data_IF_446067391863
#
_entry.id   IF_446067391863
#
_cell.length_a   1.000
_cell.length_b   1.000
_cell.length_c   1.000
_cell.angle_alpha   90.00
_cell.angle_beta   90.00
_cell.angle_gamma   90.00
#
_symmetry.space_group_name_H-M   'P 1'
#
loop_
_entity.id
_entity.type
_entity.pdbx_description
1 polymer ?
#
# COMPACT_ATOMS: atom_id res chain seq x y z
N UNK A 1 5.81 -7.93 43.38
CA UNK A 1 4.68 -7.54 42.97
C UNK A 1 4.38 -8.75 41.95
N UNK A 2 3.00 -9.10 41.80
CA UNK A 2 3.12 -9.92 40.56
C UNK A 2 2.37 -9.41 39.44
N UNK A 3 3.20 -9.50 38.69
CA UNK A 3 3.18 -9.49 37.30
C UNK A 3 1.52 -9.78 36.33
N UNK A 4 0.86 -8.74 36.01
CA UNK A 4 -0.49 -9.10 35.60
C UNK A 4 -0.54 -9.65 34.40
N UNK A 5 -1.13 -10.28 33.92
CA UNK A 5 -1.86 -10.86 32.40
C UNK A 5 -1.40 -10.19 31.66
N UNK A 6 -1.64 -8.65 31.74
CA UNK A 6 -1.18 -7.51 30.63
C UNK A 6 0.00 -7.62 30.40
N UNK A 7 0.54 -7.12 31.99
CA UNK A 7 2.36 -6.84 31.51
C UNK A 7 2.88 -8.22 30.75
N UNK A 8 2.71 -9.35 31.41
CA UNK A 8 3.31 -10.45 30.61
C UNK A 8 3.07 -10.75 29.38
N UNK A 9 1.75 -10.37 28.64
CA UNK A 9 1.64 -10.30 27.68
C UNK A 9 2.14 -8.74 26.41
N UNK A 10 2.50 -8.04 27.58
CA UNK A 10 3.53 -7.17 26.95
C UNK A 10 4.84 -7.15 26.85
N UNK A 11 5.10 -7.70 27.39
CA UNK A 11 6.70 -8.13 28.01
C UNK A 11 7.45 -9.57 26.89
N UNK A 12 6.47 -10.05 26.49
CA UNK A 12 6.46 -11.57 25.58
C UNK A 12 6.68 -10.76 24.31
N UNK A 13 7.58 -10.46 23.07
CA UNK A 13 7.56 -10.02 21.95
C UNK A 13 6.67 -10.93 21.05
N UNK A 14 6.27 -12.07 21.34
CA UNK A 14 5.67 -13.09 20.48
C UNK A 14 4.03 -12.68 20.26
N UNK A 15 3.90 -12.39 21.99
CA UNK A 15 2.27 -12.17 22.18
C UNK A 15 2.42 -10.43 21.76
N UNK A 16 3.14 -9.62 21.86
CA UNK A 16 3.17 -8.54 21.60
C UNK A 16 2.72 -8.18 19.99
N UNK A 17 3.47 -8.77 19.27
CA UNK A 17 3.89 -9.34 17.99
C UNK A 17 1.97 -9.96 17.60
N UNK A 18 1.74 -10.67 17.52
CA UNK A 18 0.24 -11.09 17.38
C UNK A 18 -0.80 -10.14 18.19
N UNK A 19 -0.58 -9.74 19.21
CA UNK A 19 -1.59 -8.43 19.39
C UNK A 19 -1.57 -7.12 18.97
N UNK A 20 -0.47 -6.87 18.19
CA UNK A 20 -0.17 -5.79 17.29
C UNK A 20 -0.60 -6.17 16.36
N UNK A 21 -0.71 -7.78 15.22
CA UNK A 21 -1.08 -7.94 14.12
C UNK A 21 -2.54 -7.83 13.79
N UNK A 22 -3.32 -7.90 15.11
CA UNK A 22 -4.98 -7.51 14.86
C UNK A 22 -5.22 -5.94 14.32
N UNK A 23 -3.89 -5.04 14.93
CA UNK A 23 -4.41 -3.41 15.25
C UNK A 23 -4.32 -3.10 12.98
N UNK A 24 -5.15 -2.23 13.08
CA UNK A 24 -5.32 -1.66 12.01
C UNK A 24 -4.37 -1.05 11.02
N UNK A 25 -4.11 -1.09 9.92
CA UNK A 25 -2.60 -1.00 9.50
C UNK A 25 -2.09 0.46 9.17
N UNK A 26 -2.58 1.40 9.57
CA UNK A 26 -2.45 2.72 10.35
C UNK A 26 -2.01 2.87 11.85
N UNK A 27 -2.68 2.17 12.51
CA UNK A 27 -2.12 2.52 13.74
C UNK A 27 -0.72 1.72 14.02
N UNK A 28 -0.28 0.53 13.01
CA UNK A 28 0.79 -0.49 12.97
C UNK A 28 2.22 0.93 12.44
N UNK A 29 1.05 1.59 11.83
CA UNK A 29 2.42 3.03 10.95
C UNK A 29 3.00 4.03 11.64
N UNK A 30 1.70 4.37 12.73
CA UNK A 30 1.71 5.50 13.04
C UNK A 30 2.07 5.26 14.90
N UNK A 31 1.14 4.83 14.91
CA UNK A 31 0.99 5.15 16.53
C UNK A 31 1.73 3.96 17.06
N UNK A 32 1.78 2.77 17.10
CA UNK A 32 2.23 1.49 17.90
C UNK A 32 3.82 1.86 17.81
N UNK A 33 4.86 2.51 16.73
CA UNK A 33 5.91 2.60 17.00
C UNK A 33 6.00 3.66 17.98
N UNK A 34 5.82 4.63 18.06
CA UNK A 34 5.50 5.51 18.94
C UNK A 34 5.78 5.17 20.79
N UNK A 35 4.78 4.15 21.18
CA UNK A 35 4.71 4.16 22.38
C UNK A 35 5.95 3.40 23.28
N UNK A 36 6.70 2.86 22.32
CA UNK A 36 7.86 2.51 23.10
C UNK A 36 9.30 2.08 22.31
N UNK A 37 10.01 1.77 22.77
CA UNK A 37 11.55 1.25 21.86
C UNK A 37 10.93 -0.49 21.17
N UNK A 38 10.85 -0.91 22.43
CA UNK A 38 10.39 -2.47 22.28
C UNK A 38 9.14 -3.05 21.62
N UNK A 39 8.13 -1.83 21.21
CA UNK A 39 6.89 -1.78 20.18
C UNK A 39 7.67 -1.52 18.55
N UNK A 40 8.37 -0.32 18.73
CA UNK A 40 8.83 0.33 17.16
C UNK A 40 10.19 -1.36 16.90
N UNK A 41 10.57 -1.94 17.27
CA UNK A 41 11.46 -3.03 17.28
C UNK A 41 9.95 -3.96 17.19
N UNK A 42 9.67 -3.90 17.66
CA UNK A 42 8.20 -5.79 16.84
C UNK A 42 7.72 -5.33 15.56
N UNK A 43 7.16 -4.04 15.78
CA UNK A 43 7.06 -3.31 14.24
C UNK A 43 7.98 -3.79 12.90
N UNK A 44 9.26 -3.97 13.19
CA UNK A 44 10.03 -4.02 12.05
C UNK A 44 10.22 -5.55 11.86
N UNK A 45 9.45 -6.23 12.58
CA UNK A 45 9.44 -8.01 12.70
C UNK A 45 8.93 -8.57 11.13
N UNK A 46 9.19 -9.32 10.39
CA UNK A 46 8.80 -9.74 9.44
C UNK A 46 7.70 -10.26 9.33
N UNK A 47 6.78 -10.82 10.36
CA UNK A 47 5.14 -11.08 9.92
C UNK A 47 4.61 -9.52 10.10
N UNK A 48 4.93 -8.33 10.70
CA UNK A 48 4.30 -6.78 10.53
C UNK A 48 4.77 -6.38 9.71
N UNK A 49 6.00 -6.20 8.82
CA UNK A 49 6.41 -5.92 8.01
C UNK A 49 5.57 -6.15 6.53
N UNK A 50 5.43 -8.08 6.52
CA UNK A 50 4.60 -8.48 5.48
C UNK A 50 2.83 -7.94 5.89
N UNK A 51 2.47 -8.09 6.90
CA UNK A 51 1.38 -7.24 7.13
C UNK A 51 1.16 -5.92 6.39
N UNK A 52 2.09 -4.96 6.51
CA UNK A 52 2.51 -3.68 6.22
C UNK A 52 3.09 -4.23 5.05
N UNK A 53 2.88 -5.06 4.02
CA UNK A 53 3.09 -4.52 2.69
C UNK A 53 4.39 -4.10 2.79
N UNK A 54 5.19 -4.02 3.01
CA UNK A 54 6.28 -3.48 2.82
C UNK A 54 7.31 -5.12 2.67
N UNK A 55 7.30 -6.08 2.97
CA UNK A 55 7.73 -7.32 2.34
C UNK A 55 6.83 -7.81 2.05
N UNK A 56 7.37 -8.83 0.49
CA UNK A 56 6.34 -9.77 0.40
C UNK A 56 5.86 -11.26 1.52
N UNK A 57 4.83 -11.63 1.52
CA UNK A 57 4.63 -12.70 2.27
C UNK A 57 4.32 -13.91 1.18
N UNK A 58 5.43 -15.02 1.48
CA UNK A 58 5.28 -16.11 1.06
C UNK A 58 4.41 -17.21 1.16
N UNK A 59 3.42 -16.69 2.20
CA UNK A 59 2.37 -17.63 2.32
C UNK A 59 0.81 -17.28 1.19
N UNK A 60 1.07 -15.87 1.23
CA UNK A 60 -0.19 -14.97 0.57
C UNK A 60 -0.33 -15.86 -1.22
N UNK A 61 -1.16 -16.81 -1.31
CA UNK A 61 -1.69 -17.17 -2.96
C UNK A 61 -2.62 -16.20 -3.66
N UNK A 62 -3.59 -15.47 -2.76
CA UNK A 62 -5.05 -14.54 -3.37
C UNK A 62 -4.30 -13.72 -3.90
N UNK A 63 -4.59 -12.70 -4.77
CA UNK A 63 -4.20 -11.08 -5.05
C UNK A 63 -4.88 -10.25 -3.83
N UNK A 64 -4.10 -9.79 -2.98
CA UNK A 64 -4.47 -8.88 -2.14
C UNK A 64 -4.00 -7.24 -2.42
N UNK A 65 -5.36 -6.45 -2.85
CA UNK A 65 -4.33 -4.78 -2.50
C UNK A 65 -3.98 -4.24 -1.83
N UNK A 66 -3.02 -3.55 -1.37
CA UNK A 66 -2.51 -2.78 -0.09
C UNK A 66 -4.09 -1.78 0.25
N UNK A 67 -4.67 -2.14 1.41
CA UNK A 67 -6.18 -1.62 1.66
C UNK A 67 -5.54 0.06 2.09
N UNK A 68 -4.27 0.45 2.23
CA UNK A 68 -4.20 1.90 2.92
C UNK A 68 -3.78 2.50 1.57
N UNK A 69 -3.38 1.85 0.56
CA UNK A 69 -2.87 2.82 -0.91
C UNK A 69 -4.38 2.58 -1.57
N UNK A 70 -4.80 1.72 -1.38
CA UNK A 70 -6.65 1.65 -2.45
C UNK A 70 -7.32 2.83 -1.85
N UNK A 71 -7.09 3.22 -0.50
CA UNK A 71 -7.94 4.06 0.31
C UNK A 71 -7.46 6.01 0.08
N UNK A 72 -5.64 5.89 0.04
CA UNK A 72 -5.15 7.09 -0.56
C UNK A 72 -4.88 7.55 -1.90
N UNK A 73 -5.18 6.26 -2.68
CA UNK A 73 -4.40 6.22 -3.89
C UNK A 73 -5.42 5.58 -4.95
N UNK A 74 -6.75 5.96 -4.79
CA UNK A 74 -7.73 5.53 -5.50
C UNK A 74 -8.14 5.14 -7.09
N UNK A 75 -7.75 6.45 -7.88
CA UNK A 75 -7.28 5.85 -9.14
C UNK A 75 -6.74 4.81 -9.75
N UNK A 76 -5.24 4.16 -8.75
CA UNK A 76 -4.46 3.60 -8.84
C UNK A 76 -4.86 2.05 -8.75
N UNK A 77 -6.12 2.00 -8.07
CA UNK A 77 -6.88 0.64 -7.89
C UNK A 77 -8.54 0.44 -8.33
N UNK A 78 -8.83 1.01 -9.32
CA UNK A 78 -10.10 1.53 -9.57
C UNK A 78 -10.67 0.02 -9.87
N UNK A 79 -11.88 -0.69 -9.78
CA UNK A 79 -12.31 -2.19 -10.04
C UNK A 79 -12.13 -2.56 -11.43
N UNK A 80 -12.07 -3.86 -11.84
CA UNK A 80 -11.67 -4.41 -12.91
C UNK A 80 -13.47 -4.24 -13.20
N UNK A 81 -13.76 -3.41 -14.61
CA UNK A 81 -15.20 -3.73 -15.05
C UNK A 81 -15.88 -2.29 -15.02
N UNK A 82 -15.09 -0.72 -14.55
CA UNK A 82 -14.63 0.47 -15.02
C UNK A 82 -14.44 0.57 -16.50
N UNK A 83 -15.92 0.84 -17.57
CA UNK A 83 -15.49 0.71 -18.76
C UNK A 83 -14.46 2.03 -18.75
N UNK A 84 -13.58 1.91 -19.92
CA UNK A 84 -12.59 2.60 -20.48
C UNK A 84 -12.52 4.04 -20.21
N UNK A 85 -13.90 4.25 -20.19
CA UNK A 85 -14.23 5.90 -20.43
C UNK A 85 -14.57 6.32 -19.10
N UNK A 86 -14.53 5.98 -17.73
CA UNK A 86 -14.98 5.97 -16.49
C UNK A 86 -13.54 5.89 -15.69
N UNK A 87 -12.39 6.03 -16.04
CA UNK A 87 -11.18 6.15 -15.79
C UNK A 87 -11.50 7.97 -15.20
N UNK A 88 -10.72 8.25 -14.39
CA UNK A 88 -11.02 9.48 -13.39
C UNK A 88 -10.01 10.23 -14.41
N UNK A 89 -10.28 10.97 -15.28
CA UNK A 89 -10.27 11.70 -16.17
C UNK A 89 -10.99 12.86 -15.86
N UNK A 90 -11.95 13.10 -15.25
CA UNK A 90 -12.97 14.29 -14.49
C UNK A 90 -11.66 15.00 -13.61
N UNK A 91 -11.62 16.10 -13.59
CA UNK A 91 -10.52 17.03 -13.06
C UNK A 91 -11.05 17.07 -11.18
N UNK A 92 -12.61 16.78 -10.99
CA UNK A 92 -12.81 17.24 -10.46
C UNK A 92 -12.69 15.79 -9.69
N UNK A 93 -12.55 14.36 -9.85
CA UNK A 93 -11.85 13.61 -9.13
C UNK A 93 -10.65 13.49 -8.65
N UNK A 94 -10.04 13.70 -9.14
CA UNK A 94 -8.13 14.37 -9.18
C UNK A 94 -8.08 14.85 -8.10
N UNK A 95 -8.59 16.65 -8.45
CA UNK A 95 -8.70 17.49 -7.36
C UNK A 95 -9.21 17.33 -6.11
N UNK A 96 -9.99 16.14 -5.65
CA UNK A 96 -10.48 15.97 -4.74
C UNK A 96 -9.66 15.18 -3.58
N UNK A 97 -8.58 14.66 -4.28
CA UNK A 97 -7.90 13.59 -3.57
C UNK A 97 -6.97 14.04 -2.67
N UNK A 98 -6.39 13.32 -1.35
CA UNK A 98 -5.81 13.46 -0.41
C UNK A 98 -4.04 14.09 -1.19
N UNK A 99 -3.65 13.67 -2.42
CA UNK A 99 -2.48 14.72 -2.92
C UNK A 99 -2.85 16.02 -3.80
N UNK A 100 -3.46 16.33 -4.08
CA UNK A 100 -4.14 17.36 -4.75
C UNK A 100 -4.47 18.19 -3.45
N UNK A 101 -4.91 17.99 -2.30
CA UNK A 101 -4.63 19.09 -0.97
C UNK A 101 -3.42 19.29 0.02
N UNK A 102 -2.71 17.93 -0.25
CA UNK A 102 -1.79 18.34 0.69
C UNK A 102 -0.48 17.57 -0.49
N UNK A 103 -0.22 18.83 -1.66
CA UNK A 103 1.12 17.67 -2.37
C UNK A 103 2.36 17.86 -1.93
N UNK A 104 2.70 18.66 -0.57
CA UNK A 104 4.05 18.47 -0.36
C UNK A 104 4.51 17.40 0.47
N UNK A 105 3.57 17.15 0.92
CA UNK A 105 3.45 15.76 2.28
C UNK A 105 3.52 14.57 0.25
N UNK A 106 3.14 14.13 -0.26
CA UNK A 106 3.38 13.59 -1.43
C UNK A 106 4.44 13.76 -1.90
N UNK A 107 5.35 14.59 -2.10
CA UNK A 107 6.58 14.92 -2.63
C UNK A 107 7.64 13.93 -2.11
N UNK A 108 7.15 14.28 -0.53
CA UNK A 108 8.40 13.56 0.66
C UNK A 108 8.72 12.01 0.07
N UNK A 109 10.66 11.81 -0.33
CA UNK A 109 10.81 10.82 -0.62
C UNK A 109 10.72 9.52 0.03
N UNK A 110 10.98 9.88 1.44
CA UNK A 110 11.21 9.16 2.63
C UNK A 110 9.79 8.59 3.01
N UNK A 111 8.63 9.14 2.50
CA UNK A 111 7.45 8.14 3.00
C UNK A 111 7.01 6.93 2.76
N UNK A 112 6.38 6.40 3.95
CA UNK A 112 6.71 4.68 4.21
C UNK A 112 5.35 4.49 3.15
N UNK A 113 4.81 4.93 2.75
CA UNK A 113 3.21 4.30 1.66
C UNK A 113 4.83 4.11 0.04
N UNK A 114 5.63 4.85 -0.15
CA UNK A 114 6.20 4.62 -1.64
C UNK A 114 7.03 3.43 -1.07
N UNK A 115 7.52 2.74 -0.07
CA UNK A 115 8.41 1.45 -0.10
C UNK A 115 6.83 0.28 0.34
N UNK A 116 5.72 0.32 0.20
CA UNK A 116 4.90 -0.52 0.26
C UNK A 116 4.35 -0.99 -0.91
N UNK A 117 4.07 -2.42 -1.30
CA UNK A 117 3.88 -3.39 -2.47
C UNK A 117 2.42 -2.70 -2.41
N UNK A 118 2.23 -3.01 -3.84
CA UNK A 118 1.07 -2.67 -4.36
C UNK A 118 -0.33 -3.73 -3.72
N UNK A 119 0.10 -4.46 -4.15
CA UNK A 119 -0.69 -6.60 -3.85
C UNK A 119 0.40 -7.01 -3.22
N UNK A 120 -0.03 -8.00 -2.85
CA UNK A 120 0.14 -9.10 -2.10
C UNK A 120 -0.57 -10.65 -3.21
N UNK A 121 0.32 -11.34 -3.61
CA UNK A 121 2.01 -11.54 -3.34
C UNK A 121 2.03 -10.55 -4.56
N UNK A 122 3.37 -10.19 -4.81
CA UNK A 122 4.21 -8.68 -5.44
C UNK A 122 3.70 -8.96 -6.39
N UNK A 123 2.85 -7.45 -7.73
CA UNK A 123 2.99 -7.84 -8.59
C UNK A 123 4.34 -7.67 -9.39
N UNK A 124 4.15 -8.97 -9.98
CA UNK A 124 5.78 -9.26 -11.19
C UNK A 124 5.69 -8.39 -12.25
N UNK A 125 4.19 -8.06 -13.15
CA UNK A 125 4.20 -7.52 -14.24
C UNK A 125 3.36 -6.01 -14.51
N UNK A 126 3.81 -4.92 -14.55
CA UNK A 126 2.63 -3.90 -14.70
C UNK A 126 2.67 -3.74 -16.22
N UNK A 127 1.33 -2.88 -16.84
CA UNK A 127 1.20 -2.94 -18.45
C UNK A 127 0.49 -1.27 -18.38
N UNK A 128 1.27 -0.63 -19.02
CA UNK A 128 0.83 0.87 -19.64
C UNK A 128 0.10 0.51 -20.83
N UNK A 129 -0.90 1.07 -20.39
CA UNK A 129 -2.55 0.98 -21.95
C UNK A 129 -2.90 2.62 -22.51
N UNK A 130 -2.15 3.02 -23.61
CA UNK A 130 -2.26 4.08 -23.79
C UNK A 130 -3.66 4.11 -25.16
N UNK A 131 -4.25 4.55 -24.94
CA UNK A 131 -5.58 4.13 -26.10
C UNK A 131 -5.93 5.61 -26.38
N UNK A 132 -5.93 5.84 -28.10
CA UNK A 132 -6.15 6.84 -28.96
C UNK A 132 -7.60 6.92 -29.61
N UNK A 133 -8.36 8.15 -29.56
CA UNK A 133 -9.41 8.06 -30.37
C UNK A 133 -9.33 8.57 -31.29
N UNK A 134 -9.46 8.23 -32.45
CA UNK A 134 -9.45 9.32 -33.66
C UNK A 134 -10.79 9.04 -34.80
N UNK A 135 -10.52 10.23 -35.44
CA UNK A 135 -12.37 9.63 -36.75
C UNK A 135 -11.71 8.79 -37.78
N UNK A 136 -10.86 7.85 -37.52
CA UNK A 136 -10.15 6.65 -38.45
C UNK A 136 -10.28 5.05 -37.39
N UNK A 137 -10.85 5.51 -36.37
CA UNK A 137 -11.43 4.45 -35.57
C UNK A 137 -10.26 4.78 -34.07
N UNK A 138 -10.39 3.50 -33.05
CA UNK A 138 -9.19 3.23 -32.27
C UNK A 138 -8.28 2.65 -32.47
N UNK A 139 -7.44 2.71 -32.18
CA UNK A 139 -5.93 2.39 -31.62
C UNK A 139 -5.61 1.64 -29.98
N UNK A 140 -4.65 0.75 -29.73
CA UNK A 140 -4.03 1.29 -28.74
C UNK A 140 -2.77 0.71 -28.15
N UNK A 141 -1.92 1.32 -27.35
CA UNK A 141 -0.60 0.66 -28.04
C UNK A 141 -0.43 0.33 -26.21
N UNK A 142 0.28 -0.80 -26.00
CA UNK A 142 1.00 -0.99 -24.81
C UNK A 142 2.17 -1.18 -24.17
N UNK A 143 2.97 -0.68 -23.25
CA UNK A 143 4.38 -0.84 -22.49
C UNK A 143 4.37 -2.03 -21.47
N UNK A 144 4.83 -3.09 -21.21
CA UNK A 144 4.99 -3.75 -20.21
C UNK A 144 6.69 -3.44 -19.74
N UNK A 145 6.46 -4.05 -18.39
CA UNK A 145 7.55 -3.82 -17.50
C UNK A 145 7.05 -5.11 -16.51
N UNK A 146 8.15 -5.68 -16.70
CA UNK A 146 8.20 -7.07 -16.06
C UNK A 146 9.26 -7.18 -14.92
N UNK A 147 9.27 -8.44 -14.25
CA UNK A 147 10.18 -8.72 -13.11
C UNK A 147 10.27 -7.81 -11.86
N UNK A 148 9.25 -7.28 -11.25
CA UNK A 148 9.17 -6.29 -10.70
C UNK A 148 8.68 -6.92 -9.37
N UNK A 149 9.20 -6.04 -8.31
CA UNK A 149 8.28 -5.77 -6.83
C UNK A 149 7.25 -4.97 -6.32
N UNK A 150 6.22 -4.56 -7.43
CA UNK A 150 5.98 -3.15 -7.49
C UNK A 150 5.46 -2.48 -6.81
N UNK A 151 6.01 -1.47 -6.24
CA UNK A 151 5.96 -0.68 -4.93
C UNK A 151 5.40 0.28 -5.56
N UNK A 152 4.48 1.24 -4.67
CA UNK A 152 3.57 2.67 -4.95
C UNK A 152 4.83 3.93 -5.12
N UNK A 153 5.70 4.09 -4.47
CA UNK A 153 6.76 4.94 -4.85
C UNK A 153 7.25 4.82 -6.41
N UNK A 154 7.12 3.84 -6.59
CA UNK A 154 7.82 3.37 -8.14
C UNK A 154 6.53 3.81 -9.29
N UNK A 155 5.17 3.20 -9.04
CA UNK A 155 3.78 3.86 -9.85
C UNK A 155 3.90 5.40 -10.09
N UNK A 156 3.83 5.89 -8.81
CA UNK A 156 3.52 7.33 -8.19
C UNK A 156 4.32 8.46 -9.25
N UNK A 157 5.62 7.59 -9.65
CA UNK A 157 6.80 8.30 -10.11
C UNK A 157 6.89 8.61 -11.67
N UNK A 158 5.96 7.58 -11.90
CA UNK A 158 5.34 7.71 -13.64
C UNK A 158 5.03 8.47 -14.26
#
# INVERSE_FOLDING_TARGET
TMSTATDIVISTPELLEHTLAQLPMRDLLVTAPLVSKTWHAITLSPTLQRALFFQPDPLSNAVQKNPLLVEIFPPFFAPEGRNRWSWPGEASTIMSMPWSKAPDAFKRKEASWRRMLVTQPPAQTMAIIETRHGQLGDSERQAVLDDLSLRMGVLYDL
#
